data_IF_022395554801
#
_entry.id   IF_022395554801
#
_cell.length_a   1.000
_cell.length_b   1.000
_cell.length_c   1.000
_cell.angle_alpha   90.00
_cell.angle_beta   90.00
_cell.angle_gamma   90.00
#
_symmetry.space_group_name_H-M   'P 1'
#
loop_
_entity.id
_entity.type
_entity.pdbx_description
1 polymer ?
#
# COMPACT_ATOMS: atom_id res chain seq x y z
N UNK A 1 -11.55 -28.48 -1.66
CA UNK A 1 -10.24 -27.57 -2.27
C UNK A 1 -10.16 -26.61 -1.18
N UNK A 2 -8.89 -26.21 -0.52
CA UNK A 2 -9.17 -25.06 -0.18
C UNK A 2 -8.82 -23.89 -0.83
N UNK A 3 -9.36 -22.68 -0.50
CA UNK A 3 -9.11 -21.34 -0.72
C UNK A 3 -8.03 -20.63 -1.77
N UNK A 4 -6.47 -21.40 -0.49
CA UNK A 4 -5.30 -21.92 -1.68
C UNK A 4 -5.39 -22.86 -3.08
N UNK A 5 -5.74 -23.63 -3.00
CA UNK A 5 -5.87 -24.31 -4.02
C UNK A 5 -6.30 -23.35 -5.06
N UNK A 6 -7.53 -23.20 -4.74
CA UNK A 6 -8.09 -22.57 -5.50
C UNK A 6 -7.44 -21.10 -6.48
N UNK A 7 -6.36 -20.35 -5.36
CA UNK A 7 -5.80 -19.49 -6.19
C UNK A 7 -4.57 -20.12 -6.66
N UNK A 8 -4.00 -21.24 -6.25
CA UNK A 8 -2.96 -21.74 -7.32
C UNK A 8 -4.06 -22.23 -8.17
N UNK A 9 -4.89 -23.02 -8.46
CA UNK A 9 -5.36 -23.12 -10.03
C UNK A 9 -5.37 -22.31 -11.38
N UNK A 10 -5.63 -20.64 -10.50
CA UNK A 10 -5.63 -19.80 -10.85
C UNK A 10 -4.61 -18.84 -11.62
N UNK A 11 -3.70 -19.05 -10.51
CA UNK A 11 -2.16 -18.65 -10.97
C UNK A 11 -1.82 -19.78 -12.38
N UNK A 12 -2.25 -20.82 -12.58
CA UNK A 12 -1.60 -21.93 -13.44
C UNK A 12 -2.08 -21.73 -14.31
N UNK A 13 -3.57 -21.01 -14.09
CA UNK A 13 -4.05 -20.68 -15.67
C UNK A 13 -3.80 -19.76 -16.13
N UNK A 14 -3.49 -18.32 -15.34
CA UNK A 14 -3.00 -16.90 -15.61
C UNK A 14 -1.35 -17.66 -16.32
N UNK A 15 -0.92 -17.82 -16.15
CA UNK A 15 0.78 -18.65 -16.15
C UNK A 15 0.64 -18.89 -17.53
N UNK A 16 -0.16 -19.78 -17.94
CA UNK A 16 -0.09 -20.60 -19.54
C UNK A 16 -0.55 -19.45 -20.50
N UNK A 17 -1.34 -18.51 -20.14
CA UNK A 17 -1.85 -17.61 -21.24
C UNK A 17 -1.55 -16.04 -21.20
N UNK A 18 -0.50 -15.87 -20.12
CA UNK A 18 -0.24 -14.16 -19.73
C UNK A 18 1.47 -14.20 -20.13
N UNK A 19 1.93 -15.40 -19.89
CA UNK A 19 3.45 -15.87 -20.09
C UNK A 19 4.01 -15.04 -21.04
N UNK A 20 3.80 -14.84 -22.23
CA UNK A 20 4.10 -14.30 -22.93
C UNK A 20 4.37 -12.55 -23.01
N UNK A 21 3.67 -11.98 -22.32
CA UNK A 21 3.59 -10.24 -22.26
C UNK A 21 4.10 -10.32 -20.84
N UNK A 22 5.51 -9.98 -20.75
CA UNK A 22 6.45 -9.59 -19.99
C UNK A 22 7.20 -8.08 -20.09
N UNK A 23 5.77 -7.33 -18.89
CA UNK A 23 6.04 -5.44 -19.01
C UNK A 23 7.73 -5.66 -18.14
N UNK A 24 8.24 -4.42 -18.67
CA UNK A 24 9.08 -4.17 -17.98
C UNK A 24 8.29 -3.79 -16.34
N UNK A 25 10.01 -4.11 -15.94
CA UNK A 25 9.56 -3.40 -14.05
C UNK A 25 8.99 -2.26 -14.00
N UNK A 26 9.86 -1.09 -14.86
CA UNK A 26 9.21 0.64 -14.56
C UNK A 26 8.22 0.55 -15.24
N UNK A 27 7.43 1.27 -14.36
CA UNK A 27 6.24 1.68 -14.32
C UNK A 27 6.22 2.48 -16.00
N UNK A 28 4.91 2.22 -16.56
CA UNK A 28 4.64 2.85 -17.69
C UNK A 28 4.92 4.26 -17.55
N UNK A 29 3.64 5.16 -16.40
CA UNK A 29 3.26 6.43 -16.54
C UNK A 29 4.30 6.64 -15.51
N UNK A 30 5.48 6.47 -14.91
CA UNK A 30 6.85 6.77 -13.74
C UNK A 30 5.65 6.87 -12.42
N UNK A 31 4.96 5.98 -12.15
CA UNK A 31 4.01 6.71 -10.98
C UNK A 31 4.20 5.57 -10.04
N UNK A 32 4.30 5.91 -8.96
CA UNK A 32 3.64 5.08 -7.33
C UNK A 32 2.63 5.47 -6.72
N UNK A 33 1.79 4.22 -6.92
CA UNK A 33 0.67 4.81 -5.88
C UNK A 33 0.78 4.10 -4.41
N UNK A 34 0.30 4.70 -3.55
CA UNK A 34 0.53 4.46 -2.06
C UNK A 34 -1.45 4.30 -1.72
N UNK A 35 -1.67 3.15 -1.38
CA UNK A 35 -3.41 3.02 -0.73
C UNK A 35 -3.50 1.72 0.32
N UNK A 36 -4.40 2.03 0.74
CA UNK A 36 -5.06 1.18 1.44
C UNK A 36 -4.90 -0.12 0.80
N UNK A 37 -5.11 -1.08 1.56
CA UNK A 37 -5.07 -2.56 1.63
C UNK A 37 -6.23 -3.27 0.84
N UNK A 38 -7.33 -2.41 1.49
CA UNK A 38 -8.41 -3.15 1.72
C UNK A 38 -9.35 -3.50 0.18
N UNK A 39 -9.74 -4.65 0.08
CA UNK A 39 -9.93 -5.37 -1.10
C UNK A 39 -11.03 -5.41 -1.75
N UNK A 40 -11.90 -4.15 -1.43
CA UNK A 40 -13.06 -3.37 -2.38
C UNK A 40 -12.61 -2.52 -3.66
N UNK A 41 -11.64 -2.30 -3.71
CA UNK A 41 -11.21 -1.09 -4.41
C UNK A 41 -10.28 -1.45 -4.79
N UNK A 42 -10.65 -1.30 -6.47
CA UNK A 42 -9.05 -1.87 -7.27
C UNK A 42 -8.69 -0.84 -7.68
N UNK A 43 -7.67 -1.00 -8.46
CA UNK A 43 -6.93 0.18 -9.11
C UNK A 43 -7.46 0.48 -10.26
N UNK A 44 -8.25 -0.22 -11.02
CA UNK A 44 -9.11 0.07 -12.17
C UNK A 44 -9.72 1.23 -12.17
N UNK A 45 -10.24 1.74 -10.89
CA UNK A 45 -11.12 2.85 -10.80
C UNK A 45 -10.48 4.30 -11.30
N UNK A 46 -9.13 4.09 -11.00
CA UNK A 46 -7.96 4.90 -11.29
C UNK A 46 -7.54 4.89 -12.97
N UNK A 47 -8.13 3.83 -13.96
CA UNK A 47 -7.71 4.17 -15.11
C UNK A 47 -6.15 3.70 -15.43
N UNK A 48 -5.90 2.55 -14.07
CA UNK A 48 -4.56 2.11 -14.12
C UNK A 48 -4.79 1.07 -14.63
N UNK A 49 -3.67 0.20 -15.42
CA UNK A 49 -3.88 -0.99 -15.70
C UNK A 49 -1.98 -1.76 -15.43
N UNK A 50 -2.49 -3.05 -15.52
CA UNK A 50 -1.09 -3.80 -15.18
C UNK A 50 0.50 -3.19 -15.85
N UNK A 51 1.43 -3.05 -14.92
CA UNK A 51 2.38 -2.64 -15.67
C UNK A 51 2.42 -0.79 -15.68
N UNK A 52 1.45 -0.12 -15.57
CA UNK A 52 0.90 1.66 -15.39
C UNK A 52 1.91 2.46 -14.28
N UNK A 53 1.59 1.57 -13.36
CA UNK A 53 1.59 2.26 -11.96
C UNK A 53 2.97 1.23 -10.76
N UNK A 54 3.42 1.29 -9.93
CA UNK A 54 4.02 0.51 -8.45
C UNK A 54 2.81 0.93 -7.81
N UNK A 55 2.14 -0.62 -7.11
CA UNK A 55 1.18 -0.16 -6.19
C UNK A 55 1.40 -0.47 -4.87
N UNK A 56 1.83 0.38 -4.11
CA UNK A 56 1.85 0.08 -2.74
C UNK A 56 0.77 -0.14 -1.78
N UNK A 57 0.81 -1.11 -1.11
CA UNK A 57 -0.79 -1.03 -0.04
C UNK A 57 -0.84 -2.00 1.34
N UNK A 58 -0.95 -1.13 2.03
CA UNK A 58 -1.06 -1.56 3.61
C UNK A 58 -2.55 -1.18 4.34
N UNK A 59 -2.06 -1.41 5.87
CA UNK A 59 -3.07 -0.91 6.44
C UNK A 59 -3.35 0.47 6.43
N UNK A 60 -4.60 0.93 6.16
CA UNK A 60 -4.83 2.53 6.35
C UNK A 60 -4.21 3.21 5.47
N UNK A 61 -3.25 2.88 4.40
CA UNK A 61 -2.26 3.30 3.15
C UNK A 61 -2.05 4.49 4.06
N UNK A 62 -0.61 4.00 5.27
CA UNK A 62 -0.01 4.84 5.88
C UNK A 62 1.61 4.37 5.29
N UNK A 63 2.26 6.21 5.52
CA UNK A 63 4.10 5.91 4.88
C UNK A 63 4.37 5.48 6.54
N UNK A 64 4.73 3.60 6.22
CA UNK A 64 5.79 3.35 7.75
C UNK A 64 6.91 3.49 6.53
N UNK A 65 8.31 2.34 7.55
CA UNK A 65 9.64 2.50 7.05
C UNK A 65 9.18 1.38 5.31
N UNK A 66 8.62 0.87 5.46
CA UNK A 66 8.66 -0.54 4.43
C UNK A 66 8.07 0.67 2.87
N UNK A 67 7.15 0.83 3.29
CA UNK A 67 6.46 1.68 2.30
C UNK A 67 7.46 2.64 1.89
N UNK A 68 7.50 3.24 2.61
CA UNK A 68 8.92 4.77 2.52
C UNK A 68 10.50 3.91 1.71
N UNK A 69 10.67 2.79 2.05
CA UNK A 69 11.44 1.81 1.39
C UNK A 69 11.28 1.48 -0.39
N UNK A 70 9.66 1.11 0.00
CA UNK A 70 9.34 0.29 -1.34
C UNK A 70 8.91 1.71 -2.85
N UNK A 71 8.84 2.91 -2.41
CA UNK A 71 8.70 4.33 -2.69
C UNK A 71 9.99 4.92 -3.36
N UNK A 72 11.27 4.64 -2.07
CA UNK A 72 12.73 5.17 -2.63
C UNK A 72 13.52 3.95 -3.71
N UNK A 73 12.87 2.27 -3.68
CA UNK A 73 13.80 1.78 -4.74
C UNK A 73 12.81 2.07 -6.03
N UNK A 74 11.06 1.99 -6.03
CA UNK A 74 10.99 2.90 -6.82
C UNK A 74 11.43 3.96 -7.76
N UNK A 75 11.89 5.31 -7.40
CA UNK A 75 12.11 6.19 -7.50
C UNK A 75 13.63 6.06 -7.69
N UNK A 76 14.34 5.59 -7.20
CA UNK A 76 15.87 5.40 -7.30
C UNK A 76 16.29 3.87 -8.28
N UNK A 77 15.75 2.85 -8.85
CA UNK A 77 16.17 1.76 -9.18
C UNK A 77 15.00 2.18 -10.28
N UNK A 78 13.77 2.33 -10.80
CA UNK A 78 12.63 1.93 -11.51
C UNK A 78 11.95 3.32 -11.95
N UNK A 79 13.16 4.36 -12.04
CA UNK A 79 12.64 5.67 -12.56
C UNK A 79 11.21 6.02 -12.28
N UNK A 80 10.59 6.54 -11.32
CA UNK A 80 9.27 6.84 -10.76
C UNK A 80 9.35 8.12 -10.56
N UNK A 81 8.93 9.20 -11.17
CA UNK A 81 8.82 10.49 -11.14
C UNK A 81 7.59 10.97 -10.58
N UNK A 82 6.83 10.49 -9.64
CA UNK A 82 5.28 10.90 -9.24
C UNK A 82 4.84 9.62 -8.02
N UNK A 83 4.43 10.47 -7.26
CA UNK A 83 3.96 9.50 -6.08
C UNK A 83 2.50 10.18 -5.59
N UNK A 84 1.73 9.24 -5.67
CA UNK A 84 0.43 9.32 -5.27
C UNK A 84 -0.38 8.36 -4.37
N UNK A 85 -0.63 9.63 -3.25
CA UNK A 85 -1.46 9.07 -2.03
C UNK A 85 -2.43 8.84 -1.78
N UNK A 86 -3.60 8.10 -1.89
CA UNK A 86 -5.07 7.61 -1.47
C UNK A 86 -5.14 7.45 -0.79
N UNK A 87 -5.91 7.83 0.39
CA UNK A 87 -7.19 7.57 1.80
C UNK A 87 -8.65 7.10 0.88
N UNK A 88 -8.84 6.49 1.97
CA UNK A 88 -10.66 6.23 1.32
C UNK A 88 -11.26 6.91 2.51
N UNK A 89 -12.76 6.89 2.92
CA UNK A 89 -13.58 6.77 3.11
C UNK A 89 -13.78 5.63 3.76
N UNK A 90 -14.34 5.77 5.40
CA UNK A 90 -14.62 4.04 5.45
C UNK A 90 -13.86 3.44 5.86
N UNK A 91 -12.41 3.57 6.45
CA UNK A 91 -11.09 3.02 6.48
C UNK A 91 -11.30 1.98 7.88
N UNK A 92 -11.05 0.67 7.77
CA UNK A 92 -10.99 0.11 9.14
C UNK A 92 -10.16 0.80 10.46
N UNK A 93 -9.24 1.07 9.84
CA UNK A 93 -8.31 1.66 10.95
C UNK A 93 -8.64 3.36 11.27
N UNK A 94 -9.90 4.09 10.68
CA UNK A 94 -10.87 4.44 11.46
C UNK A 94 -12.25 4.36 12.37
N UNK A 95 -11.85 2.82 12.16
CA UNK A 95 -13.00 2.64 13.49
C UNK A 95 -12.17 2.01 14.27
N UNK A 96 -11.44 1.40 14.56
CA UNK A 96 -10.46 0.75 15.56
C UNK A 96 -9.72 1.97 16.43
N UNK A 97 -9.31 1.71 17.77
CA UNK A 97 -8.11 2.81 18.28
C UNK A 97 -7.01 1.71 18.37
N UNK A 98 -6.02 2.45 18.30
CA UNK A 98 -4.84 1.51 19.15
C UNK A 98 -4.76 0.35 20.40
N UNK A 99 -5.73 1.44 20.93
CA UNK A 99 -5.96 0.42 22.42
C UNK A 99 -6.56 -0.91 22.00
N UNK A 100 -7.57 -0.66 21.76
CA UNK A 100 -8.92 -1.45 20.97
C UNK A 100 -7.80 -2.90 20.54
N UNK A 101 -7.64 -2.68 19.00
CA UNK A 101 -6.39 -3.32 18.71
C UNK A 101 -5.66 -4.39 19.22
N UNK A 102 -5.12 -3.46 20.38
CA UNK A 102 -3.70 -4.41 21.08
C UNK A 102 -4.65 -5.48 22.05
N UNK A 103 -5.67 -4.43 22.33
CA UNK A 103 -6.64 -5.74 23.63
C UNK A 103 -7.52 -6.82 22.58
N UNK A 104 -7.83 -6.86 21.68
CA UNK A 104 -8.69 -7.90 20.44
C UNK A 104 -6.70 -8.93 20.70
N UNK A 105 -5.91 -8.15 19.79
CA UNK A 105 -4.97 -9.08 19.99
C UNK A 105 -4.77 -10.06 21.08
N UNK A 106 -4.26 -9.24 22.97
CA UNK A 106 -3.75 -9.94 23.96
C UNK A 106 -5.28 -10.46 24.06
N UNK A 107 -6.11 -10.50 24.34
CA UNK A 107 -7.34 -11.68 24.25
C UNK A 107 -7.08 -12.74 23.66
N UNK A 108 -6.45 -12.70 22.49
CA UNK A 108 -6.52 -13.84 21.69
C UNK A 108 -5.30 -14.80 21.59
N UNK A 109 -5.02 -14.13 21.85
CA UNK A 109 -3.03 -14.82 21.79
C UNK A 109 -2.44 -15.42 23.03
N UNK A 110 -3.20 -14.31 23.95
CA UNK A 110 -2.88 -14.13 25.27
C UNK A 110 -1.25 -13.73 25.64
N UNK A 111 -0.45 -13.01 25.00
CA UNK A 111 0.74 -12.07 24.76
C UNK A 111 0.69 -10.58 25.11
N UNK A 112 1.11 -10.25 26.05
CA UNK A 112 1.21 -8.84 26.19
C UNK A 112 2.64 -8.25 25.25
N UNK A 113 3.51 -8.84 24.84
CA UNK A 113 4.58 -8.55 24.04
C UNK A 113 3.84 -8.14 22.46
N UNK A 114 3.31 -7.27 21.98
CA UNK A 114 2.72 -6.91 21.09
C UNK A 114 3.50 -5.75 20.06
N UNK A 115 3.49 -6.38 19.12
CA UNK A 115 4.17 -5.94 17.86
C UNK A 115 3.15 -5.69 16.40
N UNK A 116 3.13 -4.73 15.89
CA UNK A 116 4.18 -3.46 15.62
C UNK A 116 3.52 -2.37 16.78
N UNK A 117 5.01 -1.72 17.44
CA UNK A 117 4.73 -0.76 18.36
C UNK A 117 3.53 0.22 18.29
N UNK A 118 2.96 0.27 16.94
CA UNK A 118 1.98 1.51 16.28
C UNK A 118 0.97 0.32 15.36
N UNK A 119 -0.50 0.61 15.65
CA UNK A 119 -0.81 0.58 14.35
C UNK A 119 -1.00 1.45 12.97
N UNK A 120 -0.98 2.88 13.51
CA UNK A 120 -1.02 4.05 13.30
C UNK A 120 -2.74 4.09 12.76
N UNK A 121 -3.70 3.78 14.07
CA UNK A 121 -4.68 3.99 13.87
C UNK A 121 -5.58 5.48 13.95
N UNK A 122 -6.75 6.14 12.96
CA UNK A 122 -6.53 7.39 12.89
C UNK A 122 -8.27 7.92 12.82
N UNK A 123 -8.70 9.23 12.94
CA UNK A 123 -9.71 9.19 13.00
C UNK A 123 -10.27 10.34 11.70
N UNK A 124 -9.46 10.99 11.30
CA UNK A 124 -10.13 11.84 9.94
C UNK A 124 -8.52 11.91 8.88
N UNK A 125 -9.32 11.41 7.67
CA UNK A 125 -8.85 10.95 6.67
C UNK A 125 -8.24 12.17 5.95
N UNK A 126 -8.81 13.29 5.79
CA UNK A 126 -8.58 14.31 5.16
C UNK A 126 -6.79 14.73 6.35
N UNK A 127 -6.95 15.11 7.30
CA UNK A 127 -5.68 15.04 7.86
C UNK A 127 -4.93 14.18 7.92
N UNK A 128 -5.37 12.74 8.11
CA UNK A 128 -3.98 11.54 7.93
C UNK A 128 -3.78 11.84 6.41
N UNK A 129 -4.33 12.04 5.29
CA UNK A 129 -3.71 12.07 4.09
C UNK A 129 -2.54 13.43 3.70
N UNK A 130 -3.24 14.55 4.42
CA UNK A 130 -1.96 15.37 4.30
C UNK A 130 -1.08 15.22 5.00
N UNK A 131 -0.80 14.74 6.39
CA UNK A 131 0.13 14.05 6.94
C UNK A 131 1.34 13.42 6.44
N UNK A 132 0.59 12.14 5.68
CA UNK A 132 1.13 11.50 4.82
C UNK A 132 1.59 12.04 3.54
N UNK A 133 1.20 13.45 2.73
CA UNK A 133 1.88 13.73 1.79
C UNK A 133 3.15 14.62 2.81
N UNK A 134 2.72 15.36 3.92
CA UNK A 134 3.69 16.01 4.44
C UNK A 134 5.62 15.38 4.99
N UNK A 135 4.83 13.76 5.32
CA UNK A 135 6.04 13.03 5.25
C UNK A 135 6.65 12.44 4.06
N UNK A 136 6.10 12.68 2.99
CA UNK A 136 6.88 11.96 2.19
C UNK A 136 7.50 13.45 1.14
N UNK A 137 7.08 14.21 1.05
CA UNK A 137 7.37 16.22 0.42
C UNK A 137 8.70 16.29 1.14
N UNK A 138 8.93 16.05 2.67
CA UNK A 138 9.56 16.55 3.58
C UNK A 138 11.09 15.55 4.30
N UNK A 139 10.71 14.44 2.89
CA UNK A 139 11.50 13.20 3.66
C UNK A 139 13.31 13.75 2.98
N UNK A 140 14.09 13.44 3.28
CA UNK A 140 15.76 14.05 2.97
C UNK A 140 16.15 13.35 2.17
N UNK A 141 15.57 12.02 1.87
CA UNK A 141 15.53 11.41 0.76
C UNK A 141 14.71 10.98 -0.60
N UNK A 142 13.73 12.01 -0.29
CA UNK A 142 13.24 12.58 -1.55
C UNK A 142 13.77 13.00 -2.09
N UNK A 143 13.55 13.39 -3.49
CA UNK A 143 14.02 14.55 -3.99
C UNK A 143 13.18 15.84 -4.53
N UNK A 144 13.57 16.76 -4.45
CA UNK A 144 12.29 17.95 -4.71
C UNK A 144 11.61 18.04 -5.73
N UNK A 145 12.08 17.06 -7.12
CA UNK A 145 11.75 17.46 -8.20
C UNK A 145 10.82 15.84 -8.54
N UNK A 146 10.18 15.49 -7.28
CA UNK A 146 9.43 14.25 -7.37
C UNK A 146 7.97 14.84 -6.84
N UNK A 147 7.14 14.49 -7.95
CA UNK A 147 5.21 15.35 -7.66
C UNK A 147 4.27 14.71 -7.11
N UNK A 148 3.70 15.25 -5.86
CA UNK A 148 2.80 14.67 -5.49
C UNK A 148 1.02 14.50 -6.20
#
# INVERSE_FOLDING_TARGET
>A
MSVIDDVLEANELYSRTHGLRRPPPRPARKLAIRKCMDARRSIRTLGVTTGDAHIIRNAGGIVTDDSLRSLLVSHYLLDTERFMVINRTDCGLMHASEEELRTRIQNRTGTADIAPAFFFAFQHIEENGRHQLQILSTHPCIPTDVSF
#
